data_IF_686378359747
#
_entry.id   IF_686378359747
#
_cell.length_a   1.000
_cell.length_b   1.000
_cell.length_c   1.000
_cell.angle_alpha   90.00
_cell.angle_beta   90.00
_cell.angle_gamma   90.00
#
_symmetry.space_group_name_H-M   'P 1'
#
loop_
_entity.id
_entity.type
_entity.pdbx_description
1 polymer ?
#
# COMPACT_ATOMS: atom_id res chain seq x y z
N UNK A 1 -4.96 0.24 3.03
CA UNK A 1 -3.76 1.59 2.17
C UNK A 1 -4.94 2.53 1.85
N UNK A 2 -6.16 2.70 1.43
CA UNK A 2 -6.75 4.07 1.53
C UNK A 2 -7.38 4.74 3.07
N UNK A 3 -7.76 3.82 4.13
CA UNK A 3 -7.62 4.23 5.70
C UNK A 3 -6.76 4.52 5.70
N UNK A 4 -5.12 4.11 5.65
CA UNK A 4 -4.37 4.97 5.72
C UNK A 4 -3.83 6.22 5.46
N UNK A 5 -4.39 6.20 4.07
CA UNK A 5 -3.96 7.57 3.80
C UNK A 5 -4.86 8.73 4.24
N UNK A 6 -6.33 8.18 4.35
CA UNK A 6 -7.35 8.97 4.82
C UNK A 6 -6.86 9.75 6.21
N UNK A 7 -6.57 8.73 7.15
CA UNK A 7 -6.06 9.13 8.29
C UNK A 7 -4.75 9.96 8.47
N UNK A 8 -4.49 9.47 7.68
CA UNK A 8 -2.76 10.56 7.74
C UNK A 8 -3.00 11.81 7.18
N UNK A 9 -3.88 11.98 6.10
CA UNK A 9 -3.99 13.36 5.31
C UNK A 9 -5.28 13.80 6.40
N UNK A 10 -5.44 13.45 7.01
CA UNK A 10 -6.30 14.24 8.04
C UNK A 10 -5.64 15.20 9.00
N UNK A 11 -4.96 13.96 9.59
CA UNK A 11 -4.15 14.16 10.50
C UNK A 11 -2.52 15.40 10.15
N UNK A 12 -1.82 15.36 9.04
CA UNK A 12 -1.37 16.72 8.65
C UNK A 12 -2.01 17.92 8.56
N UNK A 13 -3.12 17.87 8.32
CA UNK A 13 -3.96 19.30 7.84
C UNK A 13 -4.39 20.06 8.94
N UNK A 14 -4.70 19.06 10.22
CA UNK A 14 -4.87 19.47 11.78
C UNK A 14 -3.84 20.16 12.56
N UNK A 15 -2.78 19.15 12.93
CA UNK A 15 -1.60 19.21 13.27
C UNK A 15 -1.02 20.04 13.45
N UNK A 16 -0.58 20.64 14.24
CA UNK A 16 0.51 21.83 14.21
C UNK A 16 1.72 21.83 14.64
N UNK A 17 3.09 22.10 14.31
CA UNK A 17 4.63 22.43 14.76
C UNK A 17 4.85 23.57 13.88
N UNK A 18 6.09 23.98 14.97
CA UNK A 18 6.20 25.39 14.47
C UNK A 18 5.52 26.44 14.27
N UNK A 19 4.67 26.83 14.52
CA UNK A 19 3.35 27.49 14.15
C UNK A 19 2.84 27.61 12.46
N UNK A 20 2.97 26.36 12.38
CA UNK A 20 1.93 25.73 10.78
C UNK A 20 1.39 24.58 10.55
N UNK A 21 0.74 24.29 9.86
CA UNK A 21 0.29 22.74 9.91
C UNK A 21 1.38 21.87 9.29
N UNK A 22 1.51 20.62 9.67
CA UNK A 22 2.89 19.77 8.99
C UNK A 22 2.59 19.30 7.92
N UNK A 23 1.28 19.19 7.10
CA UNK A 23 0.94 19.12 5.97
C UNK A 23 1.80 20.46 5.10
N UNK A 24 2.35 21.16 5.79
CA UNK A 24 2.49 22.45 4.84
C UNK A 24 4.41 22.29 4.72
N UNK A 25 4.71 21.19 5.66
CA UNK A 25 6.37 21.20 5.50
C UNK A 25 6.48 20.23 4.26
N UNK A 26 7.64 20.68 3.15
CA UNK A 26 8.17 19.87 2.08
C UNK A 26 8.45 19.03 2.03
N UNK A 27 8.76 17.77 2.99
CA UNK A 27 9.09 16.64 3.21
C UNK A 27 7.90 16.02 3.64
N UNK A 28 6.89 16.65 4.07
CA UNK A 28 5.34 15.99 4.77
C UNK A 28 4.96 16.29 3.04
N UNK A 29 4.99 16.99 2.29
CA UNK A 29 4.03 17.31 0.92
C UNK A 29 4.54 15.96 -0.05
N UNK A 30 5.91 15.80 0.29
CA UNK A 30 6.66 14.63 -0.79
C UNK A 30 5.76 13.21 -0.18
N UNK A 31 5.65 13.08 1.15
CA UNK A 31 5.56 11.58 1.47
C UNK A 31 4.24 11.27 1.25
N UNK A 32 3.04 12.63 1.59
CA UNK A 32 1.74 12.14 1.26
C UNK A 32 1.27 12.52 0.14
N UNK A 33 2.35 12.94 -1.39
CA UNK A 33 1.99 12.73 -2.39
C UNK A 33 2.65 11.34 -2.73
N UNK A 34 3.68 10.96 -2.44
CA UNK A 34 3.87 9.36 -2.53
C UNK A 34 3.00 7.89 -2.02
N UNK A 35 2.43 8.69 -0.96
CA UNK A 35 0.61 8.06 0.18
C UNK A 35 0.53 7.77 -1.54
N UNK A 36 -0.16 8.67 -2.03
CA UNK A 36 -1.50 9.08 -3.19
C UNK A 36 -1.16 8.44 -4.72
N UNK A 37 0.33 8.50 -4.78
CA UNK A 37 0.64 7.90 -6.01
C UNK A 37 1.07 6.42 -5.90
N UNK A 38 1.19 5.90 -4.67
CA UNK A 38 0.98 4.23 -4.56
C UNK A 38 -0.09 3.99 -4.31
N UNK A 39 -1.07 4.65 -3.68
CA UNK A 39 -2.39 3.90 -3.53
C UNK A 39 -2.81 4.35 -4.55
N UNK A 40 -2.86 4.85 -5.56
CA UNK A 40 -3.22 5.10 -6.78
C UNK A 40 -2.94 4.12 -8.18
N UNK A 41 -1.23 4.17 -7.71
CA UNK A 41 -1.17 2.82 -8.79
C UNK A 41 -1.65 1.61 -8.16
N UNK A 42 -1.61 1.29 -7.12
CA UNK A 42 -2.20 -0.05 -6.55
C UNK A 42 -3.66 -0.06 -6.81
N UNK A 43 -4.53 0.48 -6.78
CA UNK A 43 -5.99 0.53 -7.45
C UNK A 43 -5.82 0.03 -8.70
N UNK A 44 -5.13 1.12 -10.07
CA UNK A 44 -5.16 0.92 -11.42
C UNK A 44 -5.36 -0.72 -11.30
N UNK A 45 -3.76 -0.92 -10.81
CA UNK A 45 -3.08 -2.20 -11.08
C UNK A 45 -4.36 -3.40 -10.94
N UNK A 46 -4.95 -3.22 -9.69
CA UNK A 46 -6.01 -4.32 -9.23
C UNK A 46 -7.06 -4.61 -9.93
N UNK A 47 -7.65 -3.15 -10.57
CA UNK A 47 -9.06 -3.26 -11.34
C UNK A 47 -8.24 -3.68 -12.69
N UNK A 48 -7.46 -3.59 -12.84
CA UNK A 48 -7.13 -3.87 -14.59
C UNK A 48 -7.16 -5.13 -14.21
N UNK A 49 -6.09 -6.01 -13.57
CA UNK A 49 -6.54 -7.58 -13.07
C UNK A 49 -7.72 -7.61 -13.51
N UNK A 50 -8.38 -7.38 -11.85
CA UNK A 50 -10.23 -7.62 -11.83
C UNK A 50 -10.72 -8.00 -12.98
N UNK A 51 -10.74 -6.84 -13.44
CA UNK A 51 -11.12 -6.35 -15.27
C UNK A 51 -11.06 -7.71 -16.51
N UNK A 52 -9.59 -7.69 -16.68
CA UNK A 52 -9.08 -9.23 -17.10
C UNK A 52 -9.94 -10.24 -16.81
N UNK A 53 -9.64 -10.47 -15.50
CA UNK A 53 -10.43 -11.86 -14.80
C UNK A 53 -11.96 -11.67 -14.94
N UNK A 54 -12.48 -11.04 -15.05
CA UNK A 54 -13.92 -10.67 -15.06
C UNK A 54 -14.73 -10.56 -17.25
N UNK A 55 -13.51 -10.64 -17.22
CA UNK A 55 -13.74 -10.55 -19.21
C UNK A 55 -13.17 -12.25 -19.63
N UNK A 56 -12.79 -13.49 -18.22
CA UNK A 56 -12.68 -14.54 -18.36
C UNK A 56 -10.92 -14.12 -19.23
N UNK A 57 -10.13 -13.67 -18.95
CA UNK A 57 -8.52 -13.13 -19.03
C UNK A 57 -7.68 -13.32 -18.44
N UNK A 58 -8.13 -14.79 -17.24
CA UNK A 58 -7.16 -15.17 -16.36
C UNK A 58 -5.85 -15.37 -16.51
N UNK A 59 -5.03 -14.66 -15.80
CA UNK A 59 -2.99 -14.90 -16.01
C UNK A 59 -2.97 -15.21 -14.54
N UNK A 60 -2.43 -16.29 -14.34
CA UNK A 60 -1.71 -16.39 -13.08
C UNK A 60 -0.62 -15.44 -12.38
N UNK A 61 0.17 -15.35 -13.71
CA UNK A 61 1.45 -14.36 -13.62
C UNK A 61 1.00 -12.75 -12.97
N UNK A 62 -0.62 -11.98 -13.72
CA UNK A 62 -0.71 -10.67 -13.31
C UNK A 62 -1.55 -11.21 -12.07
N UNK A 63 -2.40 -12.32 -11.55
CA UNK A 63 -3.09 -12.16 -10.40
C UNK A 63 -1.78 -12.54 -9.32
N UNK A 64 -0.68 -13.39 -9.39
CA UNK A 64 0.30 -12.98 -8.71
C UNK A 64 1.24 -11.62 -8.79
N UNK A 65 1.33 -11.12 -9.41
CA UNK A 65 1.89 -10.10 -9.57
C UNK A 65 1.43 -8.79 -8.78
N UNK A 66 -0.18 -8.70 -9.54
CA UNK A 66 -1.23 -7.51 -8.46
C UNK A 66 -1.00 -8.01 -7.07
N UNK A 67 -1.06 -9.48 -6.45
CA UNK A 67 -1.28 -8.95 -4.66
C UNK A 67 -0.09 -9.32 -4.08
N UNK A 68 1.12 -9.64 -5.07
CA UNK A 68 2.46 -8.97 -4.52
C UNK A 68 2.83 -7.37 -4.53
N UNK A 69 2.63 -6.79 -5.12
CA UNK A 69 2.80 -5.40 -5.27
C UNK A 69 1.87 -4.60 -4.30
N UNK A 70 0.43 -4.85 -4.48
CA UNK A 70 -0.76 -4.36 -3.49
C UNK A 70 -0.39 -4.78 -2.18
N UNK A 71 0.18 -5.85 -1.53
CA UNK A 71 1.12 -6.04 0.10
C UNK A 71 1.76 -5.70 0.53
N UNK A 72 2.31 -5.50 -0.23
CA UNK A 72 4.17 -4.59 0.61
C UNK A 72 3.92 -3.00 -0.36
N UNK A 73 2.97 -2.85 -0.72
CA UNK A 73 2.42 -1.07 -0.70
C UNK A 73 1.40 -1.05 0.27
N UNK A 74 0.79 -1.94 1.02
CA UNK A 74 -0.26 -1.74 1.89
C UNK A 74 0.80 -1.88 3.36
N UNK A 75 1.81 -2.36 3.47
CA UNK A 75 2.52 -2.33 4.56
C UNK A 75 3.23 -0.80 4.92
N UNK A 76 3.83 -0.49 3.46
CA UNK A 76 4.55 0.83 3.48
C UNK A 76 3.67 2.15 3.34
N UNK A 77 2.54 1.79 3.17
CA UNK A 77 1.39 2.72 3.45
C UNK A 77 1.17 2.95 4.64
N UNK A 78 0.84 1.92 5.26
CA UNK A 78 0.92 1.24 7.22
C UNK A 78 1.58 2.23 7.16
N UNK A 79 3.07 1.72 7.36
CA UNK A 79 3.85 2.90 8.37
C UNK A 79 4.27 3.83 7.45
N UNK A 80 3.76 4.35 6.51
CA UNK A 80 4.02 5.88 6.35
C UNK A 80 3.10 6.78 6.65
N UNK A 81 1.37 6.24 7.28
CA UNK A 81 0.68 7.04 8.15
C UNK A 81 1.04 6.90 9.48
N UNK A 82 1.51 5.87 10.04
CA UNK A 82 2.42 5.75 11.55
C UNK A 82 3.35 6.94 11.20
N UNK A 83 4.28 7.15 11.15
CA UNK A 83 5.43 8.48 10.39
C UNK A 83 4.42 9.48 10.54
N UNK A 84 3.89 9.77 9.71
CA UNK A 84 2.30 11.46 9.58
C UNK A 84 2.17 11.50 10.78
N UNK A 85 1.86 10.57 11.61
CA UNK A 85 0.82 10.54 13.03
C UNK A 85 2.17 11.06 14.52
N UNK A 86 3.42 10.42 13.95
CA UNK A 86 4.51 10.66 15.01
C UNK A 86 3.80 9.31 16.02
N UNK A 87 4.47 10.01 17.58
CA UNK A 87 3.72 9.27 18.82
C UNK A 87 2.81 8.32 18.76
N UNK A 88 1.84 9.33 18.33
CA UNK A 88 0.15 9.60 17.99
C UNK A 88 0.17 8.24 17.07
N UNK A 89 0.79 7.70 16.14
CA UNK A 89 0.70 6.63 14.87
C UNK A 89 0.92 5.62 15.80
N UNK A 90 2.22 5.51 16.78
CA UNK A 90 1.82 4.50 17.54
C UNK A 90 1.89 3.48 19.06
N UNK A 91 0.41 4.39 19.17
CA UNK A 91 0.07 4.37 20.15
C UNK A 91 -1.87 3.75 19.73
N UNK A 92 -2.36 3.14 20.69
CA UNK A 92 -3.51 2.34 20.18
C UNK A 92 -4.78 3.57 20.22
N UNK A 93 -4.85 5.18 20.78
CA UNK A 93 -5.88 5.41 20.34
C UNK A 93 -6.12 6.17 19.16
N UNK A 94 -5.16 5.67 18.07
CA UNK A 94 -5.08 5.69 16.86
C UNK A 94 -5.31 4.97 15.81
N UNK A 95 -5.77 4.24 14.81
CA UNK A 95 -5.79 3.23 13.99
C UNK A 95 -4.98 2.94 13.55
N UNK A 96 -4.01 3.44 12.73
CA UNK A 96 -2.58 3.18 12.28
C UNK A 96 -1.83 1.87 12.33
N UNK A 97 -1.74 1.98 13.72
CA UNK A 97 -0.84 1.03 14.29
C UNK A 97 -1.82 -0.46 14.42
N UNK A 98 -3.15 -0.70 14.05
CA UNK A 98 -3.82 -1.57 13.45
C UNK A 98 -3.89 -2.13 12.45
N UNK A 99 -4.14 -0.98 10.86
CA UNK A 99 -4.23 -1.07 10.18
C UNK A 99 -2.33 -1.50 9.53
N UNK A 100 -1.66 -1.59 10.03
CA UNK A 100 -0.08 -2.18 9.78
C UNK A 100 -0.11 -3.96 9.77
N UNK A 101 -0.51 -4.00 11.34
CA UNK A 101 -0.90 -5.51 12.08
C UNK A 101 -1.83 -5.79 10.93
N UNK A 102 -2.82 -5.18 10.56
CA UNK A 102 -4.06 -6.11 9.34
C UNK A 102 -2.87 -6.52 8.20
N UNK A 103 -2.64 -4.81 7.36
CA UNK A 103 -1.38 -5.21 6.33
C UNK A 103 -0.86 -5.83 6.06
N UNK A 104 0.03 -6.57 7.32
CA UNK A 104 1.19 -7.23 7.32
C UNK A 104 1.00 -8.93 6.78
N UNK A 105 -0.13 -9.16 7.03
CA UNK A 105 -1.08 -10.69 6.62
C UNK A 105 -0.46 -10.77 5.32
N UNK A 106 -1.02 -9.80 4.47
CA UNK A 106 -1.37 -9.90 2.93
C UNK A 106 0.41 -10.29 2.05
N UNK A 107 1.26 -10.37 2.70
CA UNK A 107 2.37 -10.64 2.37
C UNK A 107 2.69 -11.61 2.76
N UNK A 108 1.82 -12.75 3.82
CA UNK A 108 1.81 -13.71 4.29
C UNK A 108 0.84 -15.25 4.10
N UNK A 109 -0.25 -14.65 3.90
CA UNK A 109 -1.58 -14.99 3.36
C UNK A 109 -1.93 -15.54 2.26
N UNK A 110 -2.30 -16.77 2.48
CA UNK A 110 -2.79 -17.44 0.75
C UNK A 110 -1.75 -17.48 -0.14
N UNK A 111 -0.69 -17.51 0.39
CA UNK A 111 0.76 -17.38 -0.82
C UNK A 111 1.90 -16.58 -0.52
N UNK A 112 2.89 -16.69 0.27
CA UNK A 112 3.97 -15.81 0.93
C UNK A 112 4.57 -14.54 -0.67
N UNK A 113 5.11 -13.67 -0.53
CA UNK A 113 5.70 -12.28 -1.48
C UNK A 113 6.74 -13.24 -2.09
N UNK A 114 7.30 -14.32 -1.52
CA UNK A 114 8.05 -15.15 -2.46
C UNK A 114 7.72 -15.94 -3.58
N UNK A 115 6.90 -16.82 -3.06
CA UNK A 115 6.44 -17.61 -3.77
C UNK A 115 5.32 -17.08 -4.97
N UNK A 116 4.49 -15.81 -4.77
CA UNK A 116 4.37 -15.00 -5.45
C UNK A 116 5.64 -14.66 -7.00
N UNK A 117 6.52 -14.48 -6.00
CA UNK A 117 7.93 -13.68 -7.25
C UNK A 117 8.23 -15.10 -7.84
N UNK A 118 8.28 -16.59 -7.44
CA UNK A 118 8.22 -17.60 -8.05
C UNK A 118 7.44 -17.45 -8.97
N UNK A 119 6.01 -17.77 -9.13
CA UNK A 119 5.20 -17.81 -9.94
C UNK A 119 5.15 -16.93 -11.33
N UNK A 120 5.24 -15.30 -10.51
CA UNK A 120 5.89 -14.78 -11.85
C UNK A 120 6.78 -15.08 -12.73
N UNK A 121 8.16 -14.88 -11.93
CA UNK A 121 9.35 -15.89 -12.51
C UNK A 121 9.19 -17.08 -13.57
N UNK A 122 8.45 -17.90 -12.98
CA UNK A 122 8.21 -19.02 -13.88
C UNK A 122 7.35 -19.04 -14.61
N UNK A 123 6.15 -18.06 -14.81
CA UNK A 123 5.82 -17.81 -15.91
C UNK A 123 6.45 -17.29 -16.85
N UNK A 124 7.01 -16.34 -16.49
CA UNK A 124 8.22 -15.39 -17.38
C UNK A 124 9.03 -16.06 -18.49
N UNK A 125 9.75 -17.29 -17.65
CA UNK A 125 10.63 -18.00 -18.58
C UNK A 125 9.55 -19.20 -19.25
N UNK A 126 8.66 -19.65 -18.71
CA UNK A 126 7.85 -20.76 -19.70
C UNK A 126 7.34 -19.43 -21.11
N UNK A 127 7.56 -18.26 -21.08
CA UNK A 127 6.93 -17.74 -22.36
C UNK A 127 7.66 -17.46 -23.22
N UNK A 128 9.21 -17.29 -22.45
CA UNK A 128 10.25 -16.56 -23.55
C UNK A 128 11.00 -17.99 -23.83
N UNK A 129 10.64 -19.36 -23.58
CA UNK A 129 11.27 -20.65 -23.87
C UNK A 129 11.09 -21.04 -24.98
#
# INVERSE_FOLDING_TARGET
>A
MQAACDVAFEYVHIRKQFNQRIGEFQLMQGKIADMYCSLSACRSYLYSVGRACDLGHVNRKDCAGVILYCAEKATQLCLDAIQCLGGNGYINDYPTGRFLRDAKLYEIGAGTSEIRRLVIGRALNSEYS
#
